data_IF_566269130649
#
_entry.id   IF_566269130649
#
_cell.length_a   1.000
_cell.length_b   1.000
_cell.length_c   1.000
_cell.angle_alpha   90.00
_cell.angle_beta   90.00
_cell.angle_gamma   90.00
#
_symmetry.space_group_name_H-M   'P 1'
#
loop_
_entity.id
_entity.type
_entity.pdbx_description
1 polymer ?
#
# COMPACT_ATOMS: atom_id res chain seq x y z
N UNK A 1 -19.40 -6.86 1.37
CA UNK A 1 -19.50 -5.16 0.90
C UNK A 1 -20.70 -4.94 1.96
N UNK A 2 -20.32 -3.51 2.58
CA UNK A 2 -21.60 -3.26 3.51
C UNK A 2 -20.96 -3.26 5.16
N UNK A 3 -19.94 -4.22 5.58
CA UNK A 3 -19.10 -4.71 6.82
C UNK A 3 -18.01 -3.62 6.81
N UNK A 4 -17.74 -3.14 6.05
CA UNK A 4 -16.27 -1.98 6.53
C UNK A 4 -16.34 -1.02 7.15
N UNK A 5 -17.49 -0.46 7.41
CA UNK A 5 -17.20 0.28 8.98
C UNK A 5 -17.38 -0.11 9.86
N UNK A 6 -18.44 -1.29 10.15
CA UNK A 6 -18.06 -2.28 11.30
C UNK A 6 -16.62 -2.65 11.80
N UNK A 7 -16.07 -3.06 10.63
CA UNK A 7 -14.89 -3.71 11.16
C UNK A 7 -13.95 -2.57 11.23
N UNK A 8 -14.01 -1.30 10.77
CA UNK A 8 -13.53 0.12 11.12
C UNK A 8 -13.58 0.50 12.35
N UNK A 9 -14.99 0.06 13.24
CA UNK A 9 -15.51 0.55 14.05
C UNK A 9 -15.16 -0.51 15.61
N UNK A 10 -15.10 -1.86 14.91
CA UNK A 10 -14.46 -3.07 15.81
C UNK A 10 -13.21 -2.59 16.27
N UNK A 11 -12.12 -2.20 15.24
CA UNK A 11 -10.93 -2.30 15.51
C UNK A 11 -10.65 -0.82 16.30
N UNK A 12 -11.02 -0.28 16.39
CA UNK A 12 -11.51 1.17 16.88
C UNK A 12 -12.00 0.84 18.38
N UNK A 13 -12.34 0.11 18.76
CA UNK A 13 -13.29 -0.06 19.87
C UNK A 13 -11.94 -1.05 20.71
N UNK A 14 -11.02 -1.09 19.91
CA UNK A 14 -10.37 -2.44 20.83
C UNK A 14 -8.84 -1.68 21.20
N UNK A 15 -8.93 -0.35 20.76
CA UNK A 15 -8.08 0.69 20.83
C UNK A 15 -6.83 0.54 19.81
N UNK A 16 -7.07 -0.35 18.89
CA UNK A 16 -6.26 -0.33 17.78
C UNK A 16 -6.41 0.79 16.71
N UNK A 17 -5.00 1.31 16.85
CA UNK A 17 -5.00 2.80 16.30
C UNK A 17 -4.22 2.72 15.18
N UNK A 18 -3.35 1.57 14.71
CA UNK A 18 -2.38 1.88 13.93
C UNK A 18 -2.41 0.34 12.46
N UNK A 19 -3.32 1.10 11.67
CA UNK A 19 -3.96 0.08 11.17
C UNK A 19 -4.10 0.88 9.65
N UNK A 20 -4.84 0.37 8.60
CA UNK A 20 -5.31 0.53 7.70
C UNK A 20 -5.98 -0.64 6.60
N UNK A 21 -6.77 -0.44 5.79
CA UNK A 21 -8.39 -1.05 5.58
C UNK A 21 -7.84 -1.38 4.20
N UNK A 22 -7.55 -2.62 3.82
CA UNK A 22 -7.14 -2.77 2.14
C UNK A 22 -8.25 -3.34 1.67
N UNK A 23 -8.28 -3.18 -0.19
CA UNK A 23 -9.07 -4.11 -0.68
C UNK A 23 -11.01 -3.71 -0.08
N UNK A 24 -10.89 -2.50 -0.40
CA UNK A 24 -12.21 -1.77 -0.21
C UNK A 24 -12.67 -1.96 -2.22
N UNK A 25 -13.59 -1.82 -2.36
CA UNK A 25 -14.55 -1.70 -3.60
C UNK A 25 -14.29 0.00 -3.73
N UNK A 26 -14.16 0.01 -4.61
CA UNK A 26 -14.25 1.76 -4.82
C UNK A 26 -15.51 2.31 -3.99
N UNK A 27 -16.65 2.02 -4.18
CA UNK A 27 -17.70 2.43 -3.79
C UNK A 27 -17.70 2.57 -2.16
N UNK A 28 -16.97 1.42 -1.75
CA UNK A 28 -16.98 1.62 0.42
C UNK A 28 -15.73 2.04 0.55
N UNK A 29 -14.64 2.67 -0.40
CA UNK A 29 -13.19 3.30 -0.21
C UNK A 29 -14.08 5.18 -0.26
N UNK A 30 -14.84 5.66 -0.96
CA UNK A 30 -15.85 6.61 -1.76
C UNK A 30 -16.60 7.00 -0.16
N UNK A 31 -17.13 6.00 0.63
CA UNK A 31 -17.95 5.86 1.56
C UNK A 31 -17.16 6.33 2.89
N UNK A 32 -16.65 5.39 2.95
CA UNK A 32 -15.16 5.88 4.40
C UNK A 32 -15.11 6.80 4.18
N UNK A 33 -14.52 7.46 3.18
CA UNK A 33 -13.61 8.71 2.49
C UNK A 33 -14.52 10.17 2.93
N UNK A 34 -15.85 9.50 3.02
CA UNK A 34 -16.76 10.77 3.04
C UNK A 34 -16.72 10.92 4.52
N UNK A 35 -16.86 9.54 5.61
CA UNK A 35 -16.98 9.51 6.76
C UNK A 35 -15.98 9.92 7.81
N UNK A 36 -15.11 10.69 6.91
CA UNK A 36 -13.64 11.00 7.46
C UNK A 36 -12.24 9.74 7.58
N UNK A 37 -12.53 8.44 7.21
CA UNK A 37 -11.64 7.79 7.10
C UNK A 37 -10.27 8.06 6.50
N UNK A 38 -9.54 8.06 6.77
CA UNK A 38 -8.13 8.22 6.32
C UNK A 38 -7.50 6.80 6.35
N UNK A 39 -7.44 6.31 7.05
CA UNK A 39 -6.42 4.88 6.83
C UNK A 39 -6.85 3.83 5.95
N UNK A 40 -7.53 4.43 5.10
CA UNK A 40 -7.72 3.32 3.45
C UNK A 40 -6.23 3.08 2.71
N UNK A 41 -6.04 2.68 2.21
CA UNK A 41 -5.37 2.42 1.03
C UNK A 41 -5.74 2.09 -0.01
N UNK A 42 -5.16 2.71 -1.58
CA UNK A 42 -5.78 1.93 -2.68
C UNK A 42 -4.35 1.78 -3.18
N UNK A 43 -4.70 0.89 -3.89
CA UNK A 43 -3.63 -0.47 -4.99
C UNK A 43 -3.49 0.54 -6.03
N UNK A 44 -1.50 -0.07 -6.39
CA UNK A 44 -0.58 0.58 -7.02
C UNK A 44 -0.20 -0.54 -7.80
N UNK A 45 0.03 -0.76 -9.32
CA UNK A 45 0.80 -1.82 -9.33
C UNK A 45 1.04 -2.07 -11.02
N UNK A 46 1.27 -3.44 -11.58
CA UNK A 46 1.64 -2.90 -12.74
C UNK A 46 0.56 -2.81 -13.55
N UNK A 47 -0.64 -3.37 -13.08
CA UNK A 47 -2.22 -3.06 -13.50
C UNK A 47 -3.23 -2.01 -13.05
N UNK A 48 -2.84 -0.86 -12.21
CA UNK A 48 -3.09 -0.47 -11.68
C UNK A 48 -2.54 0.82 -11.52
N UNK A 49 -3.30 2.48 -12.05
CA UNK A 49 -2.51 3.15 -12.37
C UNK A 49 -1.96 4.23 -11.08
N UNK A 50 -1.04 4.65 -11.21
CA UNK A 50 -0.77 5.66 -10.40
C UNK A 50 -1.56 7.20 -10.28
N UNK A 51 -1.89 7.07 -11.13
CA UNK A 51 -2.66 8.38 -12.07
C UNK A 51 -4.11 8.68 -11.28
N UNK A 52 -4.47 6.98 -11.04
CA UNK A 52 -6.04 6.66 -9.85
C UNK A 52 -6.26 6.88 -8.51
N UNK A 53 -4.80 7.17 -7.92
CA UNK A 53 -4.25 7.18 -6.83
C UNK A 53 -4.02 8.91 -6.22
N UNK A 54 -3.34 9.54 -6.83
CA UNK A 54 -3.37 11.11 -7.51
C UNK A 54 -4.39 11.86 -7.78
N UNK A 55 -5.05 11.31 -8.90
CA UNK A 55 -5.98 12.20 -8.98
C UNK A 55 -7.79 12.00 -8.32
N UNK A 56 -7.57 10.80 -6.86
CA UNK A 56 -8.62 10.73 -6.20
C UNK A 56 -9.06 12.00 -5.16
N UNK A 57 -10.29 12.66 -5.39
CA UNK A 57 -10.47 13.68 -4.44
C UNK A 57 -10.39 13.05 -2.79
N UNK A 58 -10.40 12.25 -2.67
CA UNK A 58 -10.72 11.67 -1.29
C UNK A 58 -9.35 11.69 -0.76
N UNK A 59 -9.62 11.86 0.35
CA UNK A 59 -8.41 11.99 1.74
C UNK A 59 -8.02 10.58 1.77
N UNK A 60 -7.11 9.82 1.00
CA UNK A 60 -6.93 8.62 1.52
C UNK A 60 -5.25 8.18 1.57
N UNK A 61 -4.55 8.04 3.07
CA UNK A 61 -3.48 8.05 3.53
C UNK A 61 -2.71 6.74 2.95
N UNK A 62 -3.04 6.05 2.27
CA UNK A 62 -1.44 4.94 1.94
C UNK A 62 -2.15 4.49 0.75
N UNK A 63 -1.03 3.80 0.07
CA UNK A 63 -1.02 3.41 -1.13
C UNK A 63 -0.53 1.60 -0.27
N UNK A 64 -0.95 0.70 -1.14
CA UNK A 64 -0.55 -0.66 -1.16
C UNK A 64 -0.04 -0.22 -2.46
N UNK A 65 1.48 -0.67 -2.76
CA UNK A 65 2.18 -0.68 -4.11
C UNK A 65 2.74 -2.32 -4.07
N UNK A 66 1.70 -3.11 -4.77
CA UNK A 66 1.78 -4.17 -5.30
C UNK A 66 2.73 -4.93 -6.50
N UNK A 67 3.55 -5.29 -6.13
CA UNK A 67 4.84 -6.08 -6.78
C UNK A 67 4.62 -7.81 -7.40
N UNK A 68 3.96 -7.33 -8.52
CA UNK A 68 3.46 -8.88 -9.08
C UNK A 68 4.65 -9.51 -9.96
N UNK A 69 5.25 -8.62 -10.80
CA UNK A 69 6.10 -9.11 -11.62
C UNK A 69 7.50 -8.50 -10.95
N UNK A 70 7.59 -7.24 -10.78
CA UNK A 70 9.04 -6.16 -10.01
C UNK A 70 8.58 -5.22 -9.40
N UNK A 71 9.37 -4.12 -9.36
CA UNK A 71 9.08 -2.73 -8.73
C UNK A 71 7.89 -1.82 -9.83
N UNK A 72 6.72 -1.78 -9.33
CA UNK A 72 5.37 -0.99 -10.46
C UNK A 72 6.31 0.05 -11.23
N UNK A 73 6.49 0.84 -10.22
CA UNK A 73 6.10 2.38 -10.82
C UNK A 73 7.88 2.95 -11.04
N UNK A 74 8.07 3.98 -11.61
CA UNK A 74 9.08 4.72 -11.65
C UNK A 74 9.94 5.52 -10.17
N UNK A 75 10.75 5.92 -10.62
CA UNK A 75 11.26 6.87 -9.46
C UNK A 75 10.64 8.35 -9.16
N UNK A 76 10.13 8.63 -10.44
CA UNK A 76 9.27 9.95 -10.37
C UNK A 76 8.13 9.59 -9.70
N UNK A 77 7.20 8.60 -10.30
CA UNK A 77 6.25 8.29 -10.07
C UNK A 77 5.88 8.14 -7.93
N UNK A 78 7.09 7.03 -7.63
CA UNK A 78 7.09 7.51 -6.43
C UNK A 78 7.03 8.99 -5.68
N UNK A 79 8.46 9.59 -5.83
CA UNK A 79 8.86 10.90 -5.53
C UNK A 79 7.22 11.50 -5.79
N UNK A 80 6.75 11.52 -6.56
CA UNK A 80 5.02 11.87 -6.55
C UNK A 80 3.63 11.47 -5.88
N UNK A 81 3.61 9.81 -5.29
CA UNK A 81 3.31 9.84 -4.50
C UNK A 81 3.32 10.29 -2.80
N UNK A 82 4.77 10.30 -3.10
CA UNK A 82 5.48 10.66 -1.35
C UNK A 82 5.02 12.19 -1.06
N UNK A 83 4.87 13.20 -2.24
CA UNK A 83 4.84 14.43 -2.37
C UNK A 83 3.61 15.23 -2.57
N UNK A 84 2.54 14.34 -2.45
CA UNK A 84 0.99 14.13 -2.44
C UNK A 84 0.80 13.31 -0.72
N UNK A 85 2.02 13.19 0.23
CA UNK A 85 1.47 12.98 1.49
C UNK A 85 1.19 11.20 1.16
N UNK A 86 1.02 10.62 0.70
CA UNK A 86 1.03 8.94 0.87
C UNK A 86 1.94 8.33 1.62
N UNK A 87 2.04 7.70 2.84
CA UNK A 87 2.57 6.55 2.78
C UNK A 87 2.32 5.48 1.78
N UNK A 88 3.48 4.39 1.86
CA UNK A 88 3.63 3.52 1.22
C UNK A 88 3.81 2.06 1.85
N UNK A 89 3.08 1.01 1.45
CA UNK A 89 3.33 0.09 1.61
C UNK A 89 3.55 -1.06 0.94
N UNK A 90 4.69 -1.79 1.12
CA UNK A 90 5.46 -1.93 -0.45
C UNK A 90 5.07 -3.31 -0.34
N UNK A 91 4.59 -4.48 -1.20
CA UNK A 91 4.54 -5.82 -0.61
C UNK A 91 5.66 -6.66 -1.55
N UNK A 92 6.33 -7.49 -0.60
CA UNK A 92 7.42 -8.09 -1.05
C UNK A 92 7.44 -9.19 -1.69
N UNK A 93 8.54 -9.29 -2.78
CA UNK A 93 8.36 -10.25 -3.81
C UNK A 93 8.21 -11.42 -3.63
N UNK A 94 7.84 -12.27 -2.62
CA UNK A 94 7.91 -13.20 -2.17
C UNK A 94 6.60 -13.60 -2.20
N UNK A 95 5.82 -12.94 -1.73
CA UNK A 95 4.01 -12.41 -1.83
C UNK A 95 3.17 -13.24 -3.23
N UNK A 96 4.20 -13.11 -4.05
CA UNK A 96 3.58 -13.31 -5.51
C UNK A 96 4.67 -13.96 -6.55
N UNK A 97 3.77 -14.44 -7.65
CA UNK A 97 4.70 -15.70 -8.22
C UNK A 97 5.31 -16.92 -8.07
N UNK A 98 6.42 -17.13 -8.37
CA UNK A 98 6.73 -18.58 -8.15
C UNK A 98 8.08 -18.42 -6.60
N UNK A 99 8.18 -19.42 -6.23
CA UNK A 99 8.69 -19.55 -4.60
C UNK A 99 9.95 -18.81 -4.85
N UNK A 100 9.98 -17.68 -4.17
CA UNK A 100 11.69 -16.74 -3.97
C UNK A 100 12.21 -17.14 -2.58
N UNK A 101 13.34 -17.22 -2.90
CA UNK A 101 14.30 -17.03 -2.01
C UNK A 101 15.05 -15.79 -1.37
N UNK A 102 15.62 -16.01 0.09
CA UNK A 102 16.07 -14.84 0.79
C UNK A 102 16.96 -13.77 -0.30
N UNK A 103 17.70 -14.34 -1.37
CA UNK A 103 18.73 -13.33 -2.42
C UNK A 103 17.50 -12.84 -2.80
N UNK A 104 17.13 -12.89 -3.34
CA UNK A 104 15.62 -12.61 -4.05
C UNK A 104 14.69 -11.10 -3.54
N UNK A 105 14.59 -11.71 -1.95
CA UNK A 105 14.44 -10.37 -1.20
C UNK A 105 15.63 -9.17 -0.99
N UNK A 106 16.96 -9.18 -0.78
CA UNK A 106 17.76 -8.91 -0.33
C UNK A 106 17.93 -7.98 -1.87
N UNK A 107 17.95 -8.62 -3.40
CA UNK A 107 18.28 -7.98 -4.20
C UNK A 107 17.24 -6.72 -4.74
N UNK A 108 16.02 -7.11 -3.92
CA UNK A 108 15.18 -6.56 -4.63
C UNK A 108 15.12 -4.79 -3.53
N UNK A 109 15.40 -5.26 -2.23
CA UNK A 109 15.69 -4.39 -0.88
C UNK A 109 16.96 -3.37 -1.63
N UNK A 110 18.23 -3.89 -2.21
CA UNK A 110 19.23 -3.07 -2.91
C UNK A 110 18.59 -2.11 -4.13
N UNK A 111 17.78 -2.79 -4.74
CA UNK A 111 17.26 -2.30 -6.00
C UNK A 111 16.32 -0.96 -5.47
N UNK A 112 15.29 -1.05 -4.06
CA UNK A 112 14.45 0.21 -4.27
C UNK A 112 15.59 1.17 -3.37
N UNK A 113 16.53 0.96 -2.66
CA UNK A 113 17.28 1.51 -1.95
C UNK A 113 18.28 2.44 -2.97
N UNK A 114 18.71 1.75 -3.83
CA UNK A 114 19.69 2.24 -5.30
C UNK A 114 18.71 3.52 -6.03
N UNK A 115 17.10 3.05 -5.89
CA UNK A 115 16.28 3.96 -6.06
C UNK A 115 15.88 5.35 -5.61
N UNK A 116 16.25 5.13 -4.31
CA UNK A 116 16.17 5.70 -3.29
C UNK A 116 14.19 5.88 -2.68
N UNK A 117 13.77 4.84 -2.68
CA UNK A 117 12.18 4.34 -2.48
C UNK A 117 12.51 4.01 -0.55
N UNK A 118 12.02 5.01 -0.19
CA UNK A 118 11.49 5.05 1.03
C UNK A 118 10.18 4.97 1.43
N UNK A 119 9.99 3.55 1.61
CA UNK A 119 8.69 2.99 2.13
C UNK A 119 8.33 3.06 3.33
N UNK A 120 7.20 3.25 3.97
CA UNK A 120 6.72 3.16 5.35
C UNK A 120 6.43 1.96 5.88
N UNK A 121 6.64 1.38 5.21
CA UNK A 121 5.55 -0.13 5.62
C UNK A 121 6.30 -1.21 4.66
N UNK A 122 5.94 -2.27 5.10
CA UNK A 122 6.36 -4.13 4.17
C UNK A 122 5.56 -4.94 4.61
N UNK A 123 4.69 -5.25 3.80
CA UNK A 123 4.14 -6.73 3.59
C UNK A 123 4.87 -7.39 3.21
N UNK A 124 5.50 -8.79 4.38
CA UNK A 124 6.28 -9.66 3.92
C UNK A 124 5.86 -10.91 5.05
N UNK A 125 6.34 -12.27 4.56
CA UNK A 125 6.18 -13.49 5.47
C UNK A 125 7.82 -13.73 5.79
N UNK A 126 9.06 -12.47 5.82
CA UNK A 126 10.17 -12.59 6.25
C UNK A 126 10.53 -11.38 7.26
N UNK A 127 9.83 -10.92 8.09
CA UNK A 127 9.59 -9.65 8.57
C UNK A 127 11.11 -9.18 9.24
N UNK A 128 11.76 -10.26 9.58
CA UNK A 128 13.52 -9.85 10.26
C UNK A 128 14.54 -9.99 8.70
N UNK A 129 13.69 -9.50 7.76
CA UNK A 129 14.64 -9.28 6.23
C UNK A 129 14.31 -7.78 6.49
N UNK A 130 13.69 -7.35 6.90
CA UNK A 130 13.00 -5.55 6.48
C UNK A 130 12.97 -5.07 7.96
#
# INVERSE_FOLDING_TARGET
>A
EGIESRVRDLAVSTGLTNFFMLDLSFPALVRLAREGETRTAIRVSEYESVKSAIINPFNINWIWLDCFEGFPISKSDFAHLKAHGFKICLVSPELHGPPRNKNDILNFQNFIHSIGADVDAVCTKNPEMW
#
